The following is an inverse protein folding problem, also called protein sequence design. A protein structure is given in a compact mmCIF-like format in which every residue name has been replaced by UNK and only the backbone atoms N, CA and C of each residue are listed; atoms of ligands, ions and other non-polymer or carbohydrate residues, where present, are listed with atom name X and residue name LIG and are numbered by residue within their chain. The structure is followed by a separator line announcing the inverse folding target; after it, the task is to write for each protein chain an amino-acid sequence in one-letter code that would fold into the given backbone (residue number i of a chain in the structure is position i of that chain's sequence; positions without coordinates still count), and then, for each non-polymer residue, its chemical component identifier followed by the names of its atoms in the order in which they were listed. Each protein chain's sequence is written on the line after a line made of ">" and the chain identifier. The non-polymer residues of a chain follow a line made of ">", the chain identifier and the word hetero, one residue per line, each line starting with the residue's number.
data_IF_071410713957
#
_entry.id   IF_071410713957
#
_cell.length_a   1.000
_cell.length_b   1.000
_cell.length_c   1.000
_cell.angle_alpha   90.00
_cell.angle_beta   90.00
_cell.angle_gamma   90.00
#
_symmetry.space_group_name_H-M   'P 1'
#
loop_
_entity.id
_entity.type
_entity.pdbx_description
1 polymer ?
2 polymer ?
3 non-polymer ?
4 water ?
#
# COMPACT_ATOMS: atom_id res chain seq x y z
N UNK A 1 10.17 13.91 4.15
CA UNK A 1 10.50 12.86 5.10
C UNK A 1 11.21 11.73 4.39
N UNK A 2 11.70 10.74 5.16
CA UNK A 2 12.42 9.61 4.55
C UNK A 2 11.51 8.69 3.77
N UNK A 3 11.96 8.33 2.59
CA UNK A 3 11.29 7.33 1.78
C UNK A 3 11.87 5.97 2.14
N UNK A 4 11.03 5.09 2.66
CA UNK A 4 11.48 3.77 3.09
C UNK A 4 11.11 2.75 2.05
N UNK A 5 12.00 1.79 1.83
CA UNK A 5 11.70 0.69 0.94
C UNK A 5 11.36 -0.47 1.85
N UNK A 6 10.15 -1.01 1.70
CA UNK A 6 9.64 -1.98 2.68
C UNK A 6 9.29 -3.28 1.97
N UNK A 7 9.78 -4.37 2.46
CA UNK A 7 9.54 -5.67 1.91
C UNK A 7 8.40 -6.40 2.58
N UNK A 8 7.64 -7.08 1.77
CA UNK A 8 6.54 -7.87 2.21
C UNK A 8 6.47 -9.15 1.37
N UNK A 9 6.28 -10.28 2.01
CA UNK A 9 6.12 -11.55 1.37
C UNK A 9 4.71 -12.03 1.59
N UNK A 10 4.09 -12.55 0.55
CA UNK A 10 2.79 -13.16 0.71
C UNK A 10 2.51 -14.28 -0.29
N UNK A 11 1.76 -15.27 0.15
CA UNK A 11 1.27 -16.34 -0.72
C UNK A 11 0.08 -15.82 -1.51
N UNK A 12 -0.26 -16.50 -2.60
CA UNK A 12 -1.31 -16.02 -3.50
C UNK A 12 -2.68 -16.06 -2.85
N UNK A 13 -2.86 -16.95 -1.88
CA UNK A 13 -4.13 -17.08 -1.19
C UNK A 13 -4.25 -16.04 -0.08
N UNK A 14 -3.28 -15.13 -0.03
CA UNK A 14 -3.28 -14.07 0.98
C UNK A 14 -3.51 -12.70 0.37
N UNK A 15 -4.04 -11.79 1.17
CA UNK A 15 -4.11 -10.39 0.79
C UNK A 15 -2.83 -9.73 1.25
N UNK A 16 -2.67 -8.45 0.94
CA UNK A 16 -1.54 -7.69 1.46
C UNK A 16 -1.76 -7.45 2.93
N UNK A 17 -3.02 -7.32 3.32
CA UNK A 17 -3.36 -7.03 4.70
C UNK A 17 -3.25 -5.55 5.01
N UNK A 18 -3.55 -4.70 4.03
CA UNK A 18 -3.65 -3.26 4.27
C UNK A 18 -4.94 -2.75 3.66
N UNK A 19 -5.41 -1.61 4.13
CA UNK A 19 -6.46 -0.87 3.45
C UNK A 19 -5.84 0.42 2.99
N UNK A 20 -6.30 0.94 1.87
CA UNK A 20 -5.81 2.22 1.37
C UNK A 20 -6.96 3.19 1.17
N UNK A 21 -6.62 4.47 1.18
CA UNK A 21 -7.57 5.52 0.90
C UNK A 21 -6.86 6.55 0.04
N UNK A 22 -7.59 7.51 -0.52
CA UNK A 22 -6.97 8.57 -1.30
C UNK A 22 -6.87 8.27 -2.78
N UNK A 23 -6.07 9.07 -3.48
CA UNK A 23 -5.93 8.93 -4.91
C UNK A 23 -6.11 10.24 -5.64
N UNK A 24 -5.71 10.26 -6.90
CA UNK A 24 -5.66 11.48 -7.69
C UNK A 24 -6.97 12.26 -7.66
N UNK A 25 -8.09 11.56 -7.79
CA UNK A 25 -9.39 12.23 -7.84
C UNK A 25 -9.69 12.97 -6.54
N UNK A 26 -8.96 12.64 -5.48
CA UNK A 26 -9.17 13.28 -4.18
C UNK A 26 -8.08 14.29 -3.84
N UNK A 27 -7.14 14.47 -4.75
CA UNK A 27 -6.07 15.43 -4.56
C UNK A 27 -5.07 15.01 -3.50
N UNK A 28 -5.17 13.77 -3.04
CA UNK A 28 -4.21 13.25 -2.07
C UNK A 28 -3.58 11.97 -2.58
N UNK A 29 -2.40 11.62 -2.04
CA UNK A 29 -1.71 10.38 -2.41
C UNK A 29 -2.52 9.16 -1.98
N UNK A 30 -2.06 7.99 -2.41
CA UNK A 30 -2.61 6.74 -1.94
C UNK A 30 -2.04 6.55 -0.55
N UNK A 31 -2.92 6.49 0.46
CA UNK A 31 -2.48 6.44 1.85
C UNK A 31 -2.91 5.14 2.50
N UNK A 32 -2.05 4.60 3.35
CA UNK A 32 -2.44 3.44 4.14
C UNK A 32 -3.36 3.87 5.28
N UNK A 33 -4.57 3.31 5.30
CA UNK A 33 -5.55 3.68 6.33
C UNK A 33 -5.66 2.63 7.44
N UNK A 34 -5.26 1.40 7.14
CA UNK A 34 -5.33 0.35 8.16
C UNK A 34 -4.42 -0.81 7.85
N UNK A 35 -3.80 -1.37 8.88
CA UNK A 35 -2.95 -2.54 8.72
C UNK A 35 -3.62 -3.67 9.50
N UNK A 36 -3.98 -4.75 8.80
CA UNK A 36 -4.85 -5.75 9.42
C UNK A 36 -4.06 -6.80 10.19
N UNK A 37 -4.43 -7.00 11.46
CA UNK A 37 -3.60 -7.83 12.33
C UNK A 37 -3.46 -9.25 11.79
N UNK A 38 -2.24 -9.77 11.82
CA UNK A 38 -2.01 -11.15 11.45
C UNK A 38 -1.74 -11.38 9.98
N UNK A 39 -2.06 -10.40 9.14
CA UNK A 39 -1.84 -10.53 7.70
C UNK A 39 -0.44 -10.08 7.28
N UNK A 40 -0.07 -10.28 6.00
CA UNK A 40 1.33 -10.08 5.61
C UNK A 40 1.97 -8.75 6.01
N UNK A 41 1.29 -7.62 5.78
CA UNK A 41 1.86 -6.33 6.17
C UNK A 41 2.19 -6.27 7.67
N UNK A 42 1.28 -6.79 8.48
CA UNK A 42 1.46 -6.79 9.94
C UNK A 42 2.62 -7.69 10.33
N UNK A 43 2.66 -8.89 9.74
CA UNK A 43 3.67 -9.88 10.10
C UNK A 43 5.06 -9.48 9.62
N UNK A 44 5.12 -8.85 8.46
CA UNK A 44 6.40 -8.46 7.88
C UNK A 44 6.92 -7.13 8.40
N UNK A 45 6.01 -6.26 8.81
CA UNK A 45 6.39 -4.99 9.40
C UNK A 45 6.88 -3.94 8.41
N UNK A 46 7.01 -2.71 8.90
CA UNK A 46 7.61 -1.64 8.12
C UNK A 46 6.63 -0.66 7.50
N UNK A 47 5.36 -1.05 7.43
CA UNK A 47 4.33 -0.17 6.87
C UNK A 47 3.55 0.44 8.04
N UNK A 48 3.09 1.66 7.90
CA UNK A 48 2.31 2.20 8.99
C UNK A 48 1.17 3.03 8.45
N UNK A 49 0.17 3.20 9.28
CA UNK A 49 -1.02 3.94 8.91
C UNK A 49 -0.59 5.38 8.69
N UNK A 50 -1.09 6.01 7.63
CA UNK A 50 -0.69 7.37 7.30
C UNK A 50 0.47 7.45 6.31
N UNK A 51 1.09 6.31 6.01
CA UNK A 51 2.10 6.26 4.95
C UNK A 51 1.48 6.51 3.59
N UNK A 52 2.11 7.38 2.79
CA UNK A 52 1.80 7.48 1.37
C UNK A 52 2.60 6.42 0.62
N UNK A 53 1.92 5.64 -0.22
CA UNK A 53 2.61 4.65 -1.04
C UNK A 53 3.02 5.31 -2.34
N UNK A 54 4.32 5.55 -2.48
CA UNK A 54 4.83 6.22 -3.67
C UNK A 54 4.99 5.24 -4.83
N UNK A 55 5.32 4.00 -4.50
CA UNK A 55 5.51 2.98 -5.52
C UNK A 55 5.35 1.59 -4.93
N UNK A 56 5.05 0.63 -5.80
CA UNK A 56 5.02 -0.76 -5.40
C UNK A 56 5.64 -1.58 -6.53
N UNK A 57 6.66 -2.37 -6.20
CA UNK A 57 7.42 -3.10 -7.21
C UNK A 57 7.91 -2.22 -8.37
N UNK A 58 8.29 -0.99 -8.08
CA UNK A 58 8.83 -0.08 -9.05
C UNK A 58 7.80 0.69 -9.84
N UNK A 59 6.55 0.35 -9.66
CA UNK A 59 5.43 1.00 -10.28
C UNK A 59 4.93 2.19 -9.45
N UNK A 60 5.16 3.36 -9.99
CA UNK A 60 4.79 4.63 -9.43
C UNK A 60 3.30 4.78 -9.17
N UNK A 61 2.93 5.10 -7.94
CA UNK A 61 1.52 5.30 -7.61
C UNK A 61 1.19 6.76 -7.32
N UNK A 62 2.12 7.66 -7.61
CA UNK A 62 2.01 9.04 -7.13
C UNK A 62 0.84 9.80 -7.73
N UNK A 63 0.47 9.47 -8.96
CA UNK A 63 -0.62 10.19 -9.63
C UNK A 63 -1.76 9.27 -10.05
N UNK A 64 -1.96 8.18 -9.32
CA UNK A 64 -2.97 7.20 -9.68
C UNK A 64 -4.30 7.55 -9.04
N UNK A 65 -5.38 7.33 -9.77
CA UNK A 65 -6.72 7.35 -9.19
C UNK A 65 -6.85 6.16 -8.25
N UNK A 66 -7.81 6.21 -7.33
CA UNK A 66 -7.96 5.15 -6.34
C UNK A 66 -8.05 3.77 -6.98
N UNK A 67 -8.94 3.62 -7.96
CA UNK A 67 -9.14 2.31 -8.57
C UNK A 67 -7.90 1.78 -9.31
N UNK A 68 -7.12 2.66 -9.96
CA UNK A 68 -5.88 2.22 -10.60
C UNK A 68 -4.92 1.62 -9.58
N UNK A 69 -4.75 2.30 -8.46
CA UNK A 69 -3.86 1.83 -7.40
C UNK A 69 -4.34 0.50 -6.86
N UNK A 70 -5.65 0.38 -6.67
CA UNK A 70 -6.24 -0.89 -6.25
C UNK A 70 -5.85 -1.99 -7.24
N UNK A 71 -6.01 -1.73 -8.53
CA UNK A 71 -5.62 -2.71 -9.56
C UNK A 71 -4.14 -3.09 -9.46
N UNK A 72 -3.27 -2.10 -9.46
CA UNK A 72 -1.82 -2.35 -9.45
C UNK A 72 -1.43 -3.12 -8.20
N UNK A 73 -1.84 -2.62 -7.04
CA UNK A 73 -1.51 -3.26 -5.78
C UNK A 73 -2.02 -4.70 -5.74
N UNK A 74 -3.24 -4.92 -6.22
CA UNK A 74 -3.87 -6.25 -6.12
C UNK A 74 -3.23 -7.28 -7.04
N UNK A 75 -2.46 -6.81 -8.02
CA UNK A 75 -1.82 -7.69 -8.99
C UNK A 75 -0.39 -8.09 -8.63
N UNK A 76 0.12 -7.55 -7.53
CA UNK A 76 1.47 -7.89 -7.08
C UNK A 76 1.42 -9.20 -6.31
N UNK A 77 2.47 -10.01 -6.46
CA UNK A 77 2.49 -11.35 -5.89
C UNK A 77 3.86 -11.65 -5.32
N UNK A 78 3.89 -12.50 -4.30
CA UNK A 78 5.14 -13.03 -3.78
C UNK A 78 5.93 -12.03 -2.96
N UNK A 79 7.15 -11.75 -3.42
CA UNK A 79 8.01 -10.79 -2.75
C UNK A 79 7.70 -9.40 -3.27
N UNK A 80 7.18 -8.53 -2.41
CA UNK A 80 6.71 -7.22 -2.84
C UNK A 80 7.42 -6.06 -2.13
N UNK A 81 7.91 -5.09 -2.90
CA UNK A 81 8.63 -3.96 -2.34
C UNK A 81 7.80 -2.69 -2.46
N UNK A 82 7.47 -2.09 -1.32
CA UNK A 82 6.79 -0.80 -1.31
C UNK A 82 7.82 0.29 -1.10
N UNK A 83 7.57 1.46 -1.67
CA UNK A 83 8.30 2.65 -1.30
C UNK A 83 7.29 3.61 -0.71
N UNK A 84 7.47 3.97 0.56
CA UNK A 84 6.47 4.74 1.30
C UNK A 84 7.12 5.93 1.99
N UNK A 85 6.31 6.95 2.27
CA UNK A 85 6.79 8.06 3.08
C UNK A 85 5.64 8.44 4.01
N UNK A 86 5.93 8.57 5.30
CA UNK A 86 4.90 8.98 6.26
C UNK A 86 4.56 10.44 6.03
N UNK A 87 3.27 10.74 5.94
CA UNK A 87 2.83 12.12 5.81
C UNK A 87 1.94 12.49 7.00
N UNK B 1 -13.05 10.12 0.57
CA UNK B 1 -12.46 9.12 -0.31
C UNK B 1 -13.14 7.76 -0.12
N UNK B 2 -12.83 6.81 -1.00
CA UNK B 2 -13.16 5.41 -0.75
C UNK B 2 -12.13 4.85 0.23
N UNK B 3 -12.37 3.64 0.71
CA UNK B 3 -11.39 2.91 1.52
C UNK B 3 -11.44 1.46 1.08
N UNK B 4 -10.31 0.93 0.59
CA UNK B 4 -10.32 -0.39 -0.01
C UNK B 4 -9.34 -1.31 0.69
N UNK B 5 -9.83 -2.46 1.14
CA UNK B 5 -9.00 -3.50 1.73
C UNK B 5 -8.31 -4.34 0.66
N UNK B 6 -7.00 -4.54 0.81
CA UNK B 6 -6.21 -5.28 -0.16
C UNK B 6 -5.48 -6.45 0.47
X LIG C 1 7.85 -10.87 5.68
X LIG C 1 7.86 -12.17 5.06
X LIG C 1 8.73 -10.09 4.84
X LIG C 1 8.35 -10.91 7.07
#
# INVERSE_FOLDING_TARGET
>A
GPIRKVLLLKEDHEGLGISITGGKEHGVPILISEIHPGQPADRCGGLHVGDAILAVNGVNLRDTKHKEAVTILSQQRGEIEFEVVYV
>B
VQDTRL
>C hetero
1 SO3 S O1 O2 O3
#
